data_IF_965708026037
#
_entry.id   IF_965708026037
#
_cell.length_a   1.000
_cell.length_b   1.000
_cell.length_c   1.000
_cell.angle_alpha   90.00
_cell.angle_beta   90.00
_cell.angle_gamma   90.00
#
_symmetry.space_group_name_H-M   'P 1'
#
loop_
_entity.id
_entity.type
_entity.pdbx_description
1 polymer ?
#
# COMPACT_ATOMS: atom_id res chain seq x y z
N UNK A 1 -29.27 -30.94 -0.83
CA UNK A 1 -30.53 -29.46 -0.41
C UNK A 1 -30.16 -29.43 0.96
N UNK A 2 -29.37 -27.99 1.11
CA UNK A 2 -29.12 -27.88 2.42
C UNK A 2 -30.17 -27.19 3.77
N UNK A 3 -31.55 -27.69 3.44
CA UNK A 3 -32.43 -27.88 4.24
C UNK A 3 -33.09 -28.75 5.42
N UNK A 4 -32.24 -29.77 5.28
CA UNK A 4 -32.49 -30.98 5.97
C UNK A 4 -31.84 -31.40 7.35
N UNK A 5 -30.51 -30.34 7.52
CA UNK A 5 -29.91 -30.38 8.93
C UNK A 5 -30.53 -29.28 9.71
N UNK A 6 -31.13 -30.17 11.26
CA UNK A 6 -31.71 -28.67 11.75
C UNK A 6 -31.13 -27.33 12.21
N UNK A 7 -31.34 -26.18 12.60
CA UNK A 7 -30.48 -25.22 13.40
C UNK A 7 -29.32 -25.62 13.92
N UNK A 8 -29.40 -26.48 14.85
CA UNK A 8 -28.06 -26.82 15.76
C UNK A 8 -27.12 -27.24 14.62
N UNK A 9 -27.17 -27.81 13.71
CA UNK A 9 -25.95 -28.69 12.66
C UNK A 9 -25.58 -27.19 11.96
N UNK A 10 -26.80 -26.47 11.73
CA UNK A 10 -26.19 -24.99 10.46
C UNK A 10 -25.52 -23.85 11.75
N UNK A 11 -25.55 -23.94 13.01
CA UNK A 11 -24.79 -23.39 13.49
C UNK A 11 -23.63 -23.56 13.46
N UNK A 12 -23.40 -25.51 14.06
CA UNK A 12 -22.09 -25.90 14.65
C UNK A 12 -21.28 -26.12 12.85
N UNK A 13 -21.82 -25.98 11.72
CA UNK A 13 -21.00 -25.93 10.81
C UNK A 13 -20.64 -24.36 10.59
N UNK A 14 -21.08 -23.31 10.64
CA UNK A 14 -21.07 -21.88 10.90
C UNK A 14 -20.10 -21.37 11.63
N UNK A 15 -19.83 -22.24 12.95
CA UNK A 15 -18.91 -22.15 13.55
C UNK A 15 -17.31 -22.98 13.53
N UNK A 16 -17.62 -23.76 12.52
CA UNK A 16 -16.72 -24.55 12.06
C UNK A 16 -15.86 -24.10 11.27
N UNK A 17 -16.64 -23.01 10.17
CA UNK A 17 -16.26 -22.89 8.76
C UNK A 17 -15.49 -21.08 9.38
N UNK A 18 -15.67 -21.04 10.60
CA UNK A 18 -14.87 -19.38 11.46
C UNK A 18 -13.74 -20.01 11.29
N UNK A 19 -13.46 -21.16 12.42
CA UNK A 19 -12.21 -21.81 12.13
C UNK A 19 -11.51 -22.11 11.18
N UNK A 20 -12.07 -22.73 10.07
CA UNK A 20 -11.41 -23.32 8.56
C UNK A 20 -10.47 -21.50 7.87
N UNK A 21 -11.36 -20.66 8.11
CA UNK A 21 -11.29 -19.45 7.69
C UNK A 21 -9.98 -18.78 7.84
N UNK A 22 -9.81 -19.17 9.64
CA UNK A 22 -8.65 -18.78 10.18
C UNK A 22 -7.60 -19.40 10.06
N UNK A 23 -7.46 -20.51 9.99
CA UNK A 23 -6.85 -21.92 9.52
C UNK A 23 -6.26 -21.38 8.44
N UNK A 24 -6.83 -21.59 7.38
CA UNK A 24 -6.73 -21.24 6.21
C UNK A 24 -5.87 -19.81 5.84
N UNK A 25 -6.05 -18.76 6.60
CA UNK A 25 -5.40 -17.27 6.32
C UNK A 25 -4.29 -17.44 6.86
N UNK A 26 -3.81 -18.07 8.18
CA UNK A 26 -2.47 -18.02 8.86
C UNK A 26 -1.89 -19.56 8.22
N UNK A 27 -1.93 -20.27 7.37
CA UNK A 27 -1.50 -21.25 6.61
C UNK A 27 -0.97 -20.71 5.17
N UNK A 28 -1.30 -19.37 4.89
CA UNK A 28 -1.12 -18.63 3.81
C UNK A 28 -1.47 -18.85 2.74
N UNK A 29 -3.02 -19.21 2.57
CA UNK A 29 -4.30 -19.72 1.97
C UNK A 29 -5.18 -18.65 1.85
N UNK A 30 -4.52 -17.26 1.80
CA UNK A 30 -5.45 -15.91 1.54
C UNK A 30 -6.46 -15.82 0.57
N UNK A 31 -6.70 -16.19 -0.38
CA UNK A 31 -7.49 -16.23 -1.47
C UNK A 31 -8.32 -17.07 -1.56
N UNK A 32 -8.19 -18.48 -0.52
CA UNK A 32 -9.42 -19.55 -0.25
C UNK A 32 -9.77 -18.98 0.76
N UNK A 33 -9.76 -18.12 1.88
CA UNK A 33 -10.06 -18.28 3.40
C UNK A 33 -10.52 -16.81 2.91
N UNK A 34 -10.56 -15.98 2.03
CA UNK A 34 -11.73 -14.42 1.81
C UNK A 34 -12.88 -15.53 0.76
N UNK A 35 -12.90 -16.40 -0.11
CA UNK A 35 -13.82 -16.85 -0.71
C UNK A 35 -14.81 -18.05 0.43
N UNK A 36 -13.89 -18.25 1.16
CA UNK A 36 -14.85 -19.33 2.34
C UNK A 36 -15.80 -18.18 3.17
N UNK A 37 -14.84 -16.90 3.72
CA UNK A 37 -15.47 -16.15 4.37
C UNK A 37 -16.59 -15.17 3.69
N UNK A 38 -16.72 -14.67 2.02
CA UNK A 38 -17.89 -14.62 1.58
C UNK A 38 -18.81 -15.62 1.58
N UNK A 39 -18.52 -17.03 1.08
CA UNK A 39 -19.49 -17.59 1.53
C UNK A 39 -20.01 -17.95 2.48
N UNK A 40 -19.42 -18.45 3.64
CA UNK A 40 -19.71 -17.94 5.05
C UNK A 40 -20.56 -16.74 5.38
N UNK A 41 -20.42 -15.58 4.94
CA UNK A 41 -21.03 -14.32 5.07
C UNK A 41 -22.61 -14.55 5.17
N UNK A 42 -22.72 -14.59 3.85
CA UNK A 42 -24.34 -14.87 3.12
C UNK A 42 -25.27 -16.16 3.73
N UNK A 43 -24.49 -17.23 4.04
CA UNK A 43 -25.39 -18.42 5.08
C UNK A 43 -25.15 -17.56 6.27
N UNK A 44 -24.20 -17.19 7.40
CA UNK A 44 -24.64 -16.62 8.46
C UNK A 44 -25.91 -14.94 8.65
N UNK A 45 -25.68 -14.78 7.13
CA UNK A 45 -27.10 -13.46 7.61
C UNK A 45 -28.03 -14.13 6.88
N UNK A 46 -28.37 -15.47 5.95
CA UNK A 46 -29.45 -16.15 5.90
C UNK A 46 -29.87 -16.83 7.40
N UNK A 47 -29.30 -17.40 8.15
CA UNK A 47 -29.18 -17.76 9.51
C UNK A 47 -29.73 -17.27 10.94
N UNK A 48 -29.15 -15.68 10.51
CA UNK A 48 -29.64 -14.47 11.14
C UNK A 48 -29.56 -13.92 12.83
N UNK A 49 -28.53 -14.71 13.23
CA UNK A 49 -27.45 -14.78 14.49
C UNK A 49 -26.54 -13.97 14.59
N UNK A 50 -26.68 -12.58 14.65
CA UNK A 50 -25.92 -11.51 14.30
C UNK A 50 -24.25 -11.98 15.02
N UNK A 51 -24.41 -12.71 16.09
CA UNK A 51 -23.28 -12.55 16.96
C UNK A 51 -22.33 -13.72 16.03
N UNK A 52 -22.78 -14.82 15.36
CA UNK A 52 -22.21 -15.71 14.52
C UNK A 52 -21.49 -14.68 13.36
N UNK A 53 -22.46 -14.32 12.13
CA UNK A 53 -22.16 -12.94 11.78
C UNK A 53 -20.82 -12.58 12.06
N UNK A 54 -21.26 -12.02 13.01
CA UNK A 54 -19.81 -11.11 13.28
C UNK A 54 -18.71 -11.79 13.43
N UNK A 55 -18.81 -13.15 14.21
CA UNK A 55 -17.64 -13.97 14.55
C UNK A 55 -16.83 -15.01 12.61
N UNK A 56 -17.86 -14.83 12.02
CA UNK A 56 -17.37 -15.04 10.66
C UNK A 56 -16.74 -13.92 9.95
N UNK A 57 -17.78 -12.90 9.99
CA UNK A 57 -16.95 -11.29 9.45
C UNK A 57 -15.64 -11.30 10.00
N UNK A 58 -15.30 -11.38 11.46
CA UNK A 58 -14.00 -11.55 11.72
C UNK A 58 -13.04 -12.81 11.80
N UNK A 59 -13.77 -13.63 11.23
CA UNK A 59 -12.53 -15.21 11.37
C UNK A 59 -11.64 -14.50 10.64
N UNK A 60 -11.28 -13.94 9.45
CA UNK A 60 -10.51 -13.41 8.77
C UNK A 60 -9.55 -11.99 9.35
N UNK A 61 -8.95 -12.70 10.54
CA UNK A 61 -8.41 -11.48 11.52
C UNK A 61 -6.21 -12.43 11.35
N UNK A 62 -6.40 -11.99 9.99
CA UNK A 62 -4.74 -11.92 10.17
C UNK A 62 -3.87 -10.61 10.04
N UNK A 63 -2.90 -10.75 10.72
CA UNK A 63 -1.84 -9.36 10.83
C UNK A 63 -1.36 -9.01 9.50
N UNK A 64 -1.60 -7.48 9.23
CA UNK A 64 -1.08 -7.66 7.68
C UNK A 64 -0.35 -5.89 7.54
N UNK A 65 0.42 -6.12 6.56
CA UNK A 65 1.14 -5.04 6.68
C UNK A 65 0.35 -4.28 5.37
N UNK A 66 -0.16 -4.40 4.25
CA UNK A 66 -0.83 -4.13 3.53
C UNK A 66 -2.14 -4.82 2.94
N UNK A 67 -3.24 -3.90 2.21
CA UNK A 67 -4.04 -4.66 1.71
C UNK A 67 -4.29 -6.44 1.37
N UNK A 68 -5.31 -6.95 2.25
CA UNK A 68 -5.50 -8.10 1.98
C UNK A 68 -6.11 -8.40 0.49
N UNK A 69 -6.76 -7.33 -0.20
CA UNK A 69 -7.64 -7.93 -1.00
C UNK A 69 -6.69 -7.75 -2.58
N UNK A 70 -7.99 -8.23 -3.60
CA UNK A 70 -7.18 -7.43 -5.08
C UNK A 70 -7.38 -6.05 -4.72
N UNK A 71 -6.11 -5.09 -5.32
CA UNK A 71 -6.25 -3.66 -4.77
C UNK A 71 -6.56 -3.04 -6.03
N UNK A 72 -7.26 -2.19 -5.18
CA UNK A 72 -8.19 -1.41 -6.17
C UNK A 72 -9.60 -1.82 -6.03
N UNK A 73 -9.93 -3.07 -5.54
CA UNK A 73 -11.49 -3.37 -5.35
C UNK A 73 -11.60 -2.98 -3.52
N UNK A 74 -13.11 -3.03 -4.16
CA UNK A 74 -14.01 -2.98 -2.61
C UNK A 74 -15.00 -4.23 -2.27
N UNK A 75 -14.78 -4.95 -1.53
CA UNK A 75 -16.21 -5.87 -1.54
C UNK A 75 -16.94 -5.52 -0.67
N UNK A 76 -18.12 -4.84 -1.35
CA UNK A 76 -19.27 -4.25 -0.92
C UNK A 76 -20.16 -4.58 -0.14
N UNK A 77 -19.99 -6.22 -0.22
CA UNK A 77 -20.84 -7.36 0.56
C UNK A 77 -20.54 -7.45 2.22
N UNK A 78 -18.66 -7.42 1.84
CA UNK A 78 -18.03 -7.62 3.56
C UNK A 78 -18.91 -6.08 3.95
N UNK A 79 -18.52 -5.31 3.18
CA UNK A 79 -18.87 -3.79 3.65
C UNK A 79 -19.79 -3.79 4.38
N UNK A 80 -21.11 -3.85 3.41
CA UNK A 80 -23.17 -4.12 3.92
C UNK A 80 -22.60 -5.54 5.65
N UNK A 81 -21.99 -6.28 5.12
CA UNK A 81 -22.33 -7.27 6.41
C UNK A 81 -21.67 -7.17 7.82
N UNK A 82 -20.66 -6.21 7.72
CA UNK A 82 -19.97 -5.31 8.52
C UNK A 82 -20.64 -4.61 8.92
N UNK A 83 -21.54 -3.52 8.31
CA UNK A 83 -22.55 -2.47 8.92
C UNK A 83 -23.54 -2.64 9.22
N UNK A 84 -24.67 -3.65 8.81
CA UNK A 84 -25.32 -4.54 9.28
C UNK A 84 -24.99 -5.14 10.37
N UNK A 85 -24.17 -6.13 10.85
CA UNK A 85 -23.35 -6.57 12.19
C UNK A 85 -23.29 -5.38 12.97
N UNK A 86 -22.30 -4.23 12.83
CA UNK A 86 -22.51 -3.36 14.14
C UNK A 86 -23.73 -2.31 14.47
N UNK A 87 -24.60 -2.37 13.61
CA UNK A 87 -25.94 -1.87 13.94
C UNK A 87 -26.41 -2.68 15.03
N UNK A 88 -26.73 -4.03 14.83
CA UNK A 88 -27.50 -4.72 15.45
C UNK A 88 -27.07 -5.41 16.70
N UNK A 89 -25.28 -5.58 17.01
CA UNK A 89 -24.58 -5.89 17.84
C UNK A 89 -24.91 -5.68 19.18
N UNK A 90 -24.96 -6.53 20.06
CA UNK A 90 -25.82 -5.71 21.22
C UNK A 90 -24.40 -4.92 22.22
N UNK A 91 -24.28 -3.75 23.16
CA UNK A 91 -23.57 -2.81 23.31
C UNK A 91 -22.32 -3.89 24.37
N UNK A 92 -23.21 -4.98 24.74
CA UNK A 92 -22.20 -5.96 25.74
C UNK A 92 -21.29 -6.38 24.89
N UNK A 93 -21.12 -6.67 23.55
CA UNK A 93 -19.95 -7.60 22.50
C UNK A 93 -19.43 -6.70 21.75
N UNK A 94 -18.25 -5.64 22.85
CA UNK A 94 -17.40 -4.90 23.06
C UNK A 94 -16.58 -5.42 22.05
N UNK A 95 -15.53 -6.50 22.55
CA UNK A 95 -14.77 -7.45 21.55
C UNK A 95 -14.86 -7.77 20.35
N UNK A 96 -16.00 -8.41 19.89
CA UNK A 96 -16.81 -8.23 18.51
C UNK A 96 -17.20 -7.00 17.89
N UNK A 97 -17.63 -6.29 18.49
CA UNK A 97 -17.48 -4.65 18.12
C UNK A 97 -16.61 -3.91 17.64
N UNK A 98 -15.24 -4.36 18.10
CA UNK A 98 -13.49 -3.78 17.29
C UNK A 98 -12.99 -4.74 16.93
N UNK A 99 -13.59 -6.08 16.39
CA UNK A 99 -12.97 -7.21 15.14
C UNK A 99 -13.46 -6.22 14.12
N UNK A 100 -15.23 -6.36 14.29
CA UNK A 100 -15.95 -5.70 13.23
C UNK A 100 -15.59 -4.43 12.42
N UNK A 101 -15.10 -3.51 13.59
CA UNK A 101 -14.40 -2.03 13.32
C UNK A 101 -13.28 -2.13 13.05
N UNK A 102 -12.39 -2.43 12.94
CA UNK A 102 -10.92 -3.40 12.75
C UNK A 102 -11.17 -4.35 11.05
N UNK A 103 -12.01 -4.65 11.24
CA UNK A 103 -12.35 -5.18 9.33
C UNK A 103 -13.00 -4.30 8.79
N UNK A 104 -14.22 -3.04 9.31
CA UNK A 104 -14.39 -2.25 8.26
C UNK A 104 -13.71 -1.17 7.43
N UNK A 105 -12.42 -0.85 9.19
CA UNK A 105 -11.65 -0.25 8.53
C UNK A 105 -10.15 -0.52 7.34
N UNK A 106 -10.02 -2.19 7.69
CA UNK A 106 -9.68 -2.87 6.51
C UNK A 106 -9.94 -2.41 5.17
N UNK A 107 -11.11 -2.96 5.19
CA UNK A 107 -12.19 -3.36 3.96
C UNK A 107 -12.18 -1.66 3.60
N UNK A 108 -12.24 -0.72 4.30
CA UNK A 108 -12.04 1.38 3.22
C UNK A 108 -11.20 1.35 3.08
N UNK A 109 -9.91 0.67 3.46
CA UNK A 109 -8.86 1.26 3.54
C UNK A 109 -8.43 1.89 1.86
N UNK A 110 -7.75 3.23 1.58
CA UNK A 110 -7.51 3.56 0.55
C UNK A 110 -8.66 4.43 -0.69
N UNK A 111 -9.76 4.44 0.43
CA UNK A 111 -11.21 5.02 0.06
C UNK A 111 -11.00 6.62 0.10
N UNK A 112 -11.74 7.18 -0.65
CA UNK A 112 -11.87 8.67 -1.01
C UNK A 112 -11.79 9.38 0.63
N UNK A 113 -13.39 8.66 1.30
CA UNK A 113 -13.90 9.39 2.41
C UNK A 113 -12.74 8.73 3.46
N UNK A 114 -13.03 9.35 4.41
CA UNK A 114 -12.77 9.35 6.04
C UNK A 114 -13.07 7.53 6.56
N UNK A 115 -14.37 6.66 6.18
CA UNK A 115 -14.76 5.97 7.21
C UNK A 115 -14.02 5.40 7.52
N UNK A 116 -13.22 4.64 6.89
CA UNK A 116 -12.40 3.48 7.66
C UNK A 116 -11.37 4.29 8.84
N UNK A 117 -10.75 5.61 8.52
CA UNK A 117 -9.95 6.21 9.56
C UNK A 117 -11.04 6.56 10.45
N UNK A 118 -12.24 7.02 10.76
CA UNK A 118 -13.12 6.72 11.61
C UNK A 118 -13.40 5.67 12.13
N UNK A 119 -13.39 4.24 11.84
CA UNK A 119 -14.07 3.08 12.06
C UNK A 119 -12.58 2.38 12.85
N UNK A 120 -11.45 2.84 12.55
CA UNK A 120 -10.32 2.23 12.80
C UNK A 120 -9.77 3.27 14.26
N UNK A 121 -9.86 4.88 14.39
CA UNK A 121 -10.14 5.40 15.71
C UNK A 121 -11.25 4.85 16.64
N UNK A 122 -12.36 4.53 16.38
CA UNK A 122 -13.02 3.91 17.37
C UNK A 122 -12.86 2.68 17.72
N UNK A 123 -12.18 1.57 16.93
CA UNK A 123 -11.84 0.12 17.42
C UNK A 123 -10.71 0.52 18.07
N UNK A 124 -9.44 1.39 18.25
CA UNK A 124 -8.64 1.62 18.72
C UNK A 124 -9.25 1.66 20.46
N UNK A 125 -10.14 3.12 20.31
CA UNK A 125 -10.31 3.32 21.59
C UNK A 125 -11.13 2.63 22.92
N UNK A 126 -11.83 1.32 21.71
CA UNK A 126 -12.71 0.65 22.51
C UNK A 126 -11.86 -0.69 22.60
N UNK A 127 -10.88 -1.04 22.10
CA UNK A 127 -10.49 -1.72 22.24
C UNK A 127 -9.06 -1.30 23.70
N UNK A 128 -8.24 -0.47 23.83
CA UNK A 128 -8.02 0.32 24.83
C UNK A 128 -8.90 0.54 26.24
N UNK A 129 -10.14 0.68 26.17
CA UNK A 129 -11.45 0.37 27.02
C UNK A 129 -11.93 -1.23 27.29
N UNK A 130 -11.52 -2.35 26.63
CA UNK A 130 -11.50 -3.39 26.99
C UNK A 130 -10.34 -3.94 28.13
N UNK A 131 -9.23 -3.59 26.99
CA UNK A 131 -7.68 -3.76 27.77
C UNK A 131 -7.49 -5.29 27.55
N UNK A 132 -7.61 -5.78 26.33
CA UNK A 132 -6.94 -7.35 25.92
C UNK A 132 -6.19 -6.44 24.88
N UNK A 133 -4.66 -7.24 25.22
CA UNK A 133 -3.38 -7.01 24.22
C UNK A 133 -3.45 -6.96 22.83
N UNK A 134 -4.13 -8.11 22.51
CA UNK A 134 -4.43 -8.54 21.32
C UNK A 134 -5.30 -8.04 20.63
N UNK A 135 -6.08 -7.41 21.07
CA UNK A 135 -7.54 -6.70 20.68
C UNK A 135 -6.73 -5.52 19.99
N UNK A 136 -6.33 -4.81 21.49
CA UNK A 136 -5.64 -3.76 21.23
C UNK A 136 -4.48 -3.72 19.26
N UNK A 137 -3.62 -4.78 19.53
CA UNK A 137 -2.77 -4.88 18.29
C UNK A 137 -3.66 -4.86 17.16
N UNK A 138 -4.67 -5.97 17.29
CA UNK A 138 -5.50 -5.74 16.01
C UNK A 138 -6.16 -4.10 15.56
N UNK A 139 -6.40 -3.75 16.81
CA UNK A 139 -6.98 -2.26 15.96
C UNK A 139 -5.93 -1.58 15.91
N UNK A 140 -4.69 -1.21 16.56
CA UNK A 140 -3.36 -0.75 16.04
C UNK A 140 -2.94 -1.35 14.39
N UNK A 141 -3.06 -1.91 14.13
CA UNK A 141 -2.96 -2.79 12.28
C UNK A 141 -3.94 -1.90 11.40
N UNK A 142 -4.93 -2.06 11.99
CA UNK A 142 -5.84 -1.41 11.57
C UNK A 142 -6.02 -0.24 11.11
N UNK A 143 -5.67 0.98 12.31
CA UNK A 143 -5.29 2.03 12.10
C UNK A 143 -4.37 2.17 11.25
N UNK A 144 -3.38 2.09 11.31
CA UNK A 144 -1.87 1.64 10.61
C UNK A 144 -2.02 1.78 8.85
N UNK A 145 -3.11 0.93 8.26
CA UNK A 145 -3.32 0.93 7.20
C UNK A 145 -4.30 1.55 6.71
N UNK A 146 -4.85 2.60 7.56
CA UNK A 146 -5.42 3.58 7.58
C UNK A 146 -4.90 5.07 7.29
N UNK A 147 -3.54 5.17 7.73
CA UNK A 147 -2.55 6.26 8.18
C UNK A 147 -1.37 6.35 6.71
N UNK A 148 -2.22 6.74 5.53
CA UNK A 148 -1.40 6.65 4.32
C UNK A 148 -1.48 8.25 3.58
N UNK A 149 -3.32 8.79 3.67
CA UNK A 149 -3.69 9.80 3.16
C UNK A 149 -3.15 10.88 3.32
N UNK A 150 -1.82 11.05 4.22
CA UNK A 150 -1.75 12.60 3.74
C UNK A 150 -0.45 12.60 4.64
N UNK A 151 0.65 13.96 4.43
CA UNK A 151 2.11 13.19 4.56
C UNK A 151 2.24 13.31 6.07
N UNK A 152 1.89 13.74 7.23
CA UNK A 152 1.41 13.82 8.50
C UNK A 152 1.08 12.22 8.81
N UNK A 153 0.94 11.63 7.94
CA UNK A 153 0.46 10.01 8.31
C UNK A 153 1.68 9.30 8.52
N UNK A 154 2.32 9.86 8.21
CA UNK A 154 3.70 9.31 8.18
C UNK A 154 4.19 8.87 9.82
N UNK A 155 4.21 9.85 10.15
CA UNK A 155 4.76 9.77 11.74
C UNK A 155 3.86 9.15 12.86
N UNK A 156 2.32 9.40 12.55
CA UNK A 156 1.90 8.34 12.99
C UNK A 156 1.44 7.05 12.90
N UNK A 157 2.06 6.65 11.32
CA UNK A 157 2.12 5.25 11.42
C UNK A 157 3.42 4.44 11.97
N UNK A 158 4.59 5.58 12.22
CA UNK A 158 5.76 4.84 12.89
C UNK A 158 5.63 4.97 14.32
N UNK A 159 4.19 6.18 14.86
CA UNK A 159 3.98 6.12 16.26
C UNK A 159 2.98 4.46 16.78
N UNK A 160 2.20 4.28 15.77
CA UNK A 160 1.06 3.30 15.85
C UNK A 160 2.37 1.61 15.98
N UNK A 161 3.20 1.86 14.46
CA UNK A 161 4.16 0.56 14.74
C UNK A 161 4.86 0.98 16.10
N UNK A 162 5.39 1.86 16.38
CA UNK A 162 6.36 1.62 17.94
C UNK A 162 5.28 1.17 18.88
N UNK A 163 4.41 1.32 18.75
CA UNK A 163 3.18 1.50 19.85
C UNK A 163 3.15 -0.32 20.24
N UNK A 164 2.61 -0.26 18.73
CA UNK A 164 2.45 -2.46 18.25
C UNK A 164 3.33 -3.23 18.79
N UNK A 165 5.15 -2.50 18.72
CA UNK A 165 6.35 -3.10 19.28
C UNK A 165 6.34 -3.78 20.75
N UNK A 166 5.84 -2.40 21.07
CA UNK A 166 6.03 -2.36 22.61
C UNK A 166 5.33 -2.97 23.49
N UNK A 167 3.25 -3.18 23.00
CA UNK A 167 2.86 -3.76 23.48
C UNK A 167 2.65 -5.35 22.72
N UNK A 168 3.27 -5.66 22.00
CA UNK A 168 3.37 -7.06 21.29
C UNK A 168 4.63 -7.95 22.21
N UNK A 169 5.49 -6.95 22.36
CA UNK A 169 7.00 -7.60 23.07
C UNK A 169 6.29 -7.86 24.88
N UNK A 170 5.69 -6.51 25.47
CA UNK A 170 5.22 -6.97 26.63
C UNK A 170 4.20 -8.36 26.47
N UNK A 171 3.46 -8.32 26.00
CA UNK A 171 2.83 -9.44 26.22
C UNK A 171 3.23 -10.84 25.27
N UNK A 172 3.94 -10.69 25.04
CA UNK A 172 4.61 -12.08 23.80
C UNK A 172 3.74 -12.54 22.58
N UNK A 173 3.01 -10.98 22.08
CA UNK A 173 2.62 -11.74 20.47
C UNK A 173 3.17 -11.45 19.33
N UNK A 174 4.13 -12.73 19.52
CA UNK A 174 4.50 -13.12 18.33
C UNK A 174 4.52 -12.44 16.72
N UNK A 175 3.20 -13.07 16.22
CA UNK A 175 2.71 -12.25 15.02
C UNK A 175 2.78 -10.71 14.97
N UNK A 176 2.55 -10.11 16.16
CA UNK A 176 2.48 -8.69 15.83
C UNK A 176 3.64 -8.19 16.63
N UNK A 177 4.64 -8.73 16.83
CA UNK A 177 5.97 -8.50 17.15
C UNK A 177 6.51 -8.38 15.44
N UNK A 178 6.38 -9.48 14.77
CA UNK A 178 7.36 -9.55 13.45
C UNK A 178 6.84 -8.34 12.54
N UNK A 179 5.06 -8.22 12.49
CA UNK A 179 4.42 -7.42 12.05
C UNK A 179 5.16 -5.97 12.18
N UNK A 180 5.46 -5.06 13.51
CA UNK A 180 5.62 -4.24 14.03
C UNK A 180 7.12 -4.19 13.66
N UNK A 181 7.88 -5.04 13.06
CA UNK A 181 9.38 -4.96 12.76
C UNK A 181 9.00 -4.59 11.37
N UNK A 182 8.06 -5.12 10.52
CA UNK A 182 7.97 -5.01 8.97
C UNK A 182 7.46 -3.07 8.98
N UNK A 183 6.33 -3.18 9.89
CA UNK A 183 5.74 -1.63 9.86
C UNK A 183 7.29 -0.49 9.88
N UNK A 184 7.62 -0.70 11.09
CA UNK A 184 8.78 0.19 11.45
C UNK A 184 10.27 0.04 10.19
N UNK A 185 9.90 -1.01 9.93
CA UNK A 185 10.97 -1.22 8.49
C UNK A 185 10.71 -0.11 7.18
N UNK A 186 9.29 -0.08 7.42
CA UNK A 186 8.99 0.64 6.29
C UNK A 186 8.84 2.29 6.25
N UNK A 187 8.55 2.52 7.46
CA UNK A 187 8.23 4.14 8.10
C UNK A 187 9.43 4.51 8.17
N UNK A 188 10.75 4.08 8.38
CA UNK A 188 12.14 4.21 8.40
C UNK A 188 12.65 4.70 6.64
N UNK A 189 12.21 3.54 6.04
CA UNK A 189 12.43 3.59 4.78
C UNK A 189 12.11 5.27 4.39
N UNK A 190 10.79 5.55 4.76
CA UNK A 190 9.80 6.51 4.28
C UNK A 190 10.46 8.01 5.22
N UNK A 191 11.13 7.71 6.26
CA UNK A 191 11.91 8.81 6.66
C UNK A 191 13.17 8.77 6.43
N UNK A 192 13.72 7.95 5.91
CA UNK A 192 15.09 7.71 4.84
C UNK A 192 16.12 8.13 6.17
N UNK A 193 15.75 6.67 7.13
CA UNK A 193 16.84 5.90 8.19
C UNK A 193 16.62 4.49 7.72
N UNK A 194 17.90 4.38 6.96
CA UNK A 194 18.03 3.28 6.08
C UNK A 194 18.29 2.70 7.29
N UNK A 195 19.56 2.91 8.11
CA UNK A 195 20.31 2.26 9.18
C UNK A 195 18.77 1.76 9.88
N UNK A 196 18.68 2.05 10.66
CA UNK A 196 17.26 1.84 11.33
C UNK A 196 16.54 1.22 10.61
N UNK A 197 15.90 0.82 9.40
CA UNK A 197 15.23 0.30 8.87
C UNK A 197 16.01 -1.17 8.46
N UNK A 198 17.11 -1.26 8.50
CA UNK A 198 17.74 -2.26 8.08
C UNK A 198 17.86 -2.86 9.74
N UNK A 199 17.92 -2.69 10.61
CA UNK A 199 17.65 -3.23 12.44
C UNK A 199 16.35 -3.93 12.22
N UNK A 200 15.39 -3.84 11.72
CA UNK A 200 14.08 -3.84 12.56
C UNK A 200 13.98 -5.10 10.70
N UNK A 201 14.23 -4.94 9.71
CA UNK A 201 14.22 -5.89 8.91
C UNK A 201 15.30 -6.82 9.25
N UNK A 202 16.31 -7.35 9.77
CA UNK A 202 17.20 -8.49 10.79
C UNK A 202 15.89 -8.91 11.03
N UNK A 203 15.42 -8.00 12.43
CA UNK A 203 14.89 -8.74 13.78
C UNK A 203 13.35 -8.97 13.41
N UNK A 204 12.73 -8.53 12.17
CA UNK A 204 11.76 -9.46 11.96
C UNK A 204 11.85 -10.32 11.09
N UNK A 205 12.75 -10.78 10.25
CA UNK A 205 13.09 -12.06 9.36
C UNK A 205 13.64 -13.22 10.75
N UNK A 206 14.44 -12.73 11.96
CA UNK A 206 14.74 -13.83 12.55
C UNK A 206 13.81 -14.28 13.13
N UNK A 207 12.83 -13.10 13.82
CA UNK A 207 11.71 -13.62 14.41
C UNK A 207 10.30 -14.43 13.70
N UNK A 208 10.44 -13.63 12.35
CA UNK A 208 9.68 -14.66 11.62
C UNK A 208 9.80 -16.13 11.14
N UNK A 209 11.29 -16.51 10.83
CA UNK A 209 11.69 -17.86 10.89
C UNK A 209 10.93 -18.46 12.64
N UNK A 210 12.18 -17.73 13.36
CA UNK A 210 11.51 -18.26 14.88
C UNK A 210 9.91 -18.58 15.39
N UNK A 211 9.30 -18.22 14.69
CA UNK A 211 7.64 -18.64 14.58
C UNK A 211 6.94 -19.39 13.83
N UNK A 212 7.79 -19.54 12.58
CA UNK A 212 7.30 -20.19 11.60
C UNK A 212 6.62 -19.62 10.42
N UNK A 213 6.63 -18.15 10.43
CA UNK A 213 5.64 -17.28 9.45
C UNK A 213 6.30 -16.90 8.65
N UNK A 214 5.84 -18.14 7.24
CA UNK A 214 6.92 -17.89 6.29
C UNK A 214 6.23 -16.95 5.18
N UNK A 215 5.01 -16.47 4.86
CA UNK A 215 4.79 -14.99 3.92
C UNK A 215 4.88 -14.01 4.78
N UNK A 216 5.54 -13.76 6.38
CA UNK A 216 6.21 -12.63 6.70
C UNK A 216 7.78 -12.37 6.08
N UNK A 217 8.12 -13.55 6.30
CA UNK A 217 9.52 -13.56 5.83
C UNK A 217 9.67 -13.06 4.34
N UNK A 218 8.87 -13.71 3.49
CA UNK A 218 8.74 -13.42 1.97
C UNK A 218 8.88 -11.58 2.00
N UNK A 219 7.67 -10.89 2.56
CA UNK A 219 7.04 -9.24 2.36
C UNK A 219 8.77 -8.89 2.78
N UNK A 220 9.85 -8.97 3.49
CA UNK A 220 10.47 -8.39 4.05
C UNK A 220 11.54 -8.70 2.67
N UNK A 221 11.85 -9.36 1.43
CA UNK A 221 12.90 -10.01 0.33
C UNK A 221 12.16 -8.62 -0.43
N UNK A 222 10.72 -8.33 -0.89
CA UNK A 222 10.59 -7.54 -1.42
C UNK A 222 10.89 -5.92 -1.29
N UNK A 223 11.44 -5.66 0.16
CA UNK A 223 11.40 -4.15 0.70
C UNK A 223 13.16 -4.09 -0.04
N UNK A 224 13.81 -5.42 -0.02
CA UNK A 224 15.36 -4.81 -0.40
C UNK A 224 15.82 -4.86 -2.04
N UNK A 225 14.70 -5.08 -2.91
CA UNK A 225 14.31 -4.27 -4.24
C UNK A 225 14.09 -3.13 -4.09
N UNK A 226 13.26 -2.69 -3.79
CA UNK A 226 12.87 -1.25 -3.20
C UNK A 226 13.86 -0.42 -2.76
N UNK A 227 14.99 -0.94 -1.77
CA UNK A 227 15.36 0.08 -1.24
C UNK A 227 17.21 -0.72 -2.47
N UNK A 228 17.13 -1.58 -3.15
CA UNK A 228 17.90 -1.25 -4.36
C UNK A 228 17.53 -0.54 -5.22
N UNK A 229 16.46 -0.22 -5.11
CA UNK A 229 15.64 0.87 -6.82
C UNK A 229 16.13 2.22 -6.48
N UNK A 230 15.85 2.50 -4.80
CA UNK A 230 16.37 3.74 -4.21
C UNK A 230 18.12 4.24 -4.42
N UNK A 231 18.81 3.21 -4.40
CA UNK A 231 20.20 3.47 -3.49
C UNK A 231 21.20 2.93 -4.69
N UNK A 232 20.56 2.23 -5.61
CA UNK A 232 21.45 1.36 -6.50
C UNK A 232 21.48 2.40 -8.34
N UNK A 233 21.97 2.01 -8.54
CA UNK A 233 22.59 2.58 -10.62
C UNK A 233 21.11 1.64 -11.08
N UNK A 234 20.48 2.04 -12.14
CA UNK A 234 19.30 1.30 -12.39
C UNK A 234 19.51 0.37 -12.96
N UNK A 235 20.58 -0.12 -13.66
CA UNK A 235 21.04 -1.32 -14.39
C UNK A 235 20.81 -2.56 -13.76
N UNK A 236 21.34 -2.23 -12.13
CA UNK A 236 21.54 -3.30 -11.01
C UNK A 236 20.21 -3.07 -10.28
N UNK A 237 19.33 -2.55 -10.20
CA UNK A 237 18.27 -2.15 -9.57
C UNK A 237 17.03 -3.48 -10.55
N UNK A 238 17.24 -2.82 -11.77
CA UNK A 238 16.58 -3.65 -12.86
C UNK A 238 16.86 -5.48 -12.70
N UNK A 239 17.81 -5.71 -12.52
CA UNK A 239 18.39 -7.03 -12.40
C UNK A 239 17.80 -7.71 -10.68
N UNK A 240 17.62 -6.74 -10.12
CA UNK A 240 17.34 -7.32 -8.57
C UNK A 240 15.78 -7.66 -8.65
N UNK A 241 14.74 -6.53 -9.45
CA UNK A 241 13.69 -6.59 -9.80
C UNK A 241 13.47 -8.07 -10.75
N UNK A 242 13.87 -8.30 -11.61
CA UNK A 242 13.80 -9.52 -12.31
C UNK A 242 13.87 -10.53 -11.55
N UNK A 243 15.21 -10.97 -10.62
CA UNK A 243 15.13 -11.96 -9.35
C UNK A 243 13.95 -12.13 -8.71
N UNK A 244 13.52 -10.93 -8.04
CA UNK A 244 12.37 -11.11 -7.13
C UNK A 244 11.24 -11.34 -8.17
N UNK A 245 10.63 -10.73 -9.13
CA UNK A 245 9.66 -11.66 -10.21
C UNK A 245 9.60 -12.95 -10.36
N UNK A 246 10.48 -13.62 -10.47
CA UNK A 246 10.94 -14.70 -10.55
C UNK A 246 10.57 -15.65 -9.56
N UNK A 247 10.69 -15.28 -8.13
CA UNK A 247 10.73 -16.16 -7.31
C UNK A 247 9.07 -15.97 -6.61
N UNK A 248 8.50 -14.35 -7.01
CA UNK A 248 7.09 -14.16 -6.77
C UNK A 248 6.02 -14.60 -7.63
N UNK A 249 6.03 -15.15 -8.68
CA UNK A 249 5.18 -15.79 -9.52
C UNK A 249 4.74 -17.06 -9.16
N UNK A 250 5.70 -18.03 -8.01
CA UNK A 250 5.45 -19.00 -7.74
C UNK A 250 4.54 -19.32 -6.49
N UNK A 251 4.50 -18.03 -6.24
CA UNK A 251 3.98 -17.96 -4.48
C UNK A 251 2.18 -17.81 -4.35
N UNK A 252 1.68 -17.21 -5.24
CA UNK A 252 0.65 -17.18 -5.59
C UNK A 252 -0.05 -16.47 -4.43
N UNK A 253 0.55 -16.00 -3.66
CA UNK A 253 0.05 -15.56 -1.92
C UNK A 253 -1.22 -13.93 -1.95
N UNK A 254 -0.24 -13.03 -3.32
CA UNK A 254 -1.40 -11.97 -3.78
C UNK A 254 -1.69 -12.17 -4.88
N UNK A 255 -2.80 -11.34 -5.50
CA UNK A 255 -3.18 -11.28 -6.80
C UNK A 255 -2.60 -10.14 -7.52
N UNK A 256 -1.78 -9.23 -6.64
CA UNK A 256 -1.31 -8.36 -6.87
C UNK A 256 0.63 -8.10 -7.52
N UNK A 257 0.61 -9.25 -7.42
CA UNK A 257 2.53 -10.46 -7.58
C UNK A 257 2.69 -9.44 -9.08
N UNK A 258 1.96 -9.86 -9.86
CA UNK A 258 2.26 -9.55 -11.06
C UNK A 258 2.85 -8.10 -11.78
N UNK A 259 1.52 -7.57 -10.92
CA UNK A 259 1.69 -5.99 -11.01
C UNK A 259 2.85 -5.32 -10.11
N UNK A 260 2.77 -5.66 -9.66
CA UNK A 260 4.36 -5.15 -8.58
C UNK A 260 5.72 -5.68 -9.60
N UNK A 261 5.67 -6.97 -10.15
CA UNK A 261 6.85 -7.18 -11.06
C UNK A 261 6.69 -6.41 -12.14
N UNK A 262 5.53 -5.60 -12.27
CA UNK A 262 5.35 -4.83 -13.85
C UNK A 262 5.70 -3.14 -13.80
N UNK A 263 5.97 -2.89 -12.38
CA UNK A 263 5.69 -1.49 -11.84
C UNK A 263 7.16 -0.89 -11.80
N UNK A 264 8.16 -1.82 -10.50
CA UNK A 264 8.98 -1.61 -10.22
C UNK A 264 10.28 -1.35 -11.75
N UNK A 265 10.33 -2.13 -12.61
CA UNK A 265 10.96 -2.04 -13.75
C UNK A 265 10.56 -0.53 -14.85
N UNK A 266 9.08 -0.50 -14.17
CA UNK A 266 8.14 0.67 -15.04
C UNK A 266 8.89 2.04 -14.78
N UNK A 267 8.72 2.20 -13.60
CA UNK A 267 9.38 3.18 -12.40
C UNK A 267 11.02 3.64 -13.29
N UNK A 268 11.60 2.56 -13.26
CA UNK A 268 13.40 2.68 -13.50
C UNK A 268 13.23 2.92 -14.98
N UNK A 269 12.65 2.62 -15.52
CA UNK A 269 12.75 2.77 -17.26
C UNK A 269 12.30 3.97 -17.77
N UNK A 270 10.96 4.65 -16.62
CA UNK A 270 10.17 6.14 -16.84
C UNK A 270 11.59 6.81 -16.87
N UNK A 271 12.55 6.98 -15.96
CA UNK A 271 13.20 7.74 -15.37
C UNK A 271 14.86 7.97 -15.90
N UNK A 272 14.70 7.02 -16.99
CA UNK A 272 16.36 6.51 -17.84
C UNK A 272 15.32 6.97 -19.38
N UNK A 273 14.42 7.57 -19.10
CA UNK A 273 13.69 7.83 -20.87
C UNK A 273 12.99 6.78 -21.77
N UNK A 274 13.05 5.22 -21.36
CA UNK A 274 13.24 4.46 -21.72
C UNK A 274 11.59 3.67 -21.66
N UNK A 275 10.38 4.23 -21.21
CA UNK A 275 9.42 3.80 -21.12
C UNK A 275 8.47 3.31 -21.79
N UNK A 276 8.99 3.82 -23.01
CA UNK A 276 8.48 2.60 -24.24
C UNK A 276 9.16 1.37 -24.38
N UNK A 277 9.80 0.87 -24.05
CA UNK A 277 10.18 -0.37 -23.99
C UNK A 277 9.44 -1.59 -23.23
N UNK A 278 8.81 -0.96 -22.10
CA UNK A 278 7.16 -1.84 -21.34
C UNK A 278 6.02 -1.77 -21.65
N UNK A 279 5.80 -1.40 -23.31
CA UNK A 279 4.26 -0.71 -23.24
C UNK A 279 3.65 -2.56 -23.53
N UNK A 280 4.24 -3.60 -23.70
CA UNK A 280 3.17 -4.31 -23.57
C UNK A 280 2.90 -5.08 -22.34
N UNK A 281 3.28 -4.79 -21.60
CA UNK A 281 3.95 -4.92 -19.74
C UNK A 281 2.60 -4.09 -19.81
N UNK A 282 2.97 -2.66 -19.43
CA UNK A 282 2.16 -1.32 -19.28
C UNK A 282 0.67 -1.68 -19.69
N UNK A 283 0.47 -2.39 -20.91
CA UNK A 283 -1.37 -2.46 -21.50
C UNK A 283 -1.69 -3.25 -20.97
N UNK A 284 -0.75 -4.49 -20.31
CA UNK A 284 -1.33 -5.96 -19.38
C UNK A 284 -1.39 -5.38 -18.36
N UNK A 285 -0.83 -4.36 -17.65
CA UNK A 285 -1.99 -4.11 -16.30
C UNK A 285 -2.76 -3.17 -16.74
N UNK A 286 -2.62 -2.52 -17.32
CA UNK A 286 -3.90 -1.67 -17.49
C UNK A 286 -5.51 -2.19 -18.02
N UNK A 287 -5.33 -3.41 -18.89
CA UNK A 287 -6.34 -4.49 -19.02
C UNK A 287 -6.18 -5.52 -18.14
N UNK A 288 -5.78 -5.70 -17.01
CA UNK A 288 -6.24 -6.77 -15.77
C UNK A 288 -6.48 -6.07 -14.93
N UNK A 289 -6.28 -4.89 -14.46
CA UNK A 289 -6.72 -3.85 -13.14
C UNK A 289 -7.25 -2.34 -14.10
N UNK A 290 -7.72 -2.70 -14.64
CA UNK A 290 -9.22 -1.61 -15.30
C UNK A 290 -9.52 -0.48 -14.25
N UNK A 291 -9.89 -1.03 -13.05
CA UNK A 291 -10.64 -0.13 -12.05
C UNK A 291 -9.61 0.42 -10.97
N UNK A 292 -7.82 0.66 -11.30
CA UNK A 292 -6.80 0.80 -10.56
C UNK A 292 -6.72 2.22 -11.56
N UNK A 293 -6.82 3.23 -10.92
CA UNK A 293 -6.69 4.84 -11.86
C UNK A 293 -5.46 4.88 -12.31
N UNK A 294 -4.54 4.53 -11.57
CA UNK A 294 -3.28 4.61 -11.74
C UNK A 294 -2.42 3.49 -13.14
N UNK A 295 -3.45 2.46 -13.34
CA UNK A 295 -2.54 1.88 -14.74
C UNK A 295 -2.95 2.94 -16.38
N UNK A 296 -4.02 3.55 -16.28
CA UNK A 296 -3.93 4.34 -16.75
C UNK A 296 -2.96 5.10 -16.92
N UNK A 297 -2.59 5.65 -16.19
CA UNK A 297 -1.39 6.81 -16.22
C UNK A 297 -0.07 6.59 -16.62
N UNK A 298 0.01 4.73 -15.84
CA UNK A 298 1.30 4.40 -16.83
C UNK A 298 1.67 3.81 -18.07
N UNK A 299 0.27 2.99 -18.55
CA UNK A 299 0.03 3.03 -19.78
C UNK A 299 -0.05 4.53 -21.02
N UNK A 300 -0.43 5.56 -20.69
CA UNK A 300 -0.43 6.52 -21.67
C UNK A 300 1.50 7.19 -21.22
N UNK A 301 2.15 7.37 -20.03
CA UNK A 301 3.66 7.33 -20.25
C UNK A 301 4.34 6.51 -20.93
N UNK A 302 4.06 5.03 -21.51
CA UNK A 302 4.63 4.16 -22.51
C UNK A 302 4.36 4.47 -24.04
N UNK A 303 2.52 4.94 -23.79
CA UNK A 303 1.88 5.43 -25.34
C UNK A 303 2.63 7.02 -25.72
N UNK A 304 2.92 8.15 -24.80
CA UNK A 304 3.17 9.22 -25.10
C UNK A 304 4.82 9.07 -25.08
N UNK A 305 5.79 8.51 -24.53
CA UNK A 305 7.16 7.95 -24.97
C UNK A 305 7.83 7.06 -26.19
N UNK A 306 6.11 6.45 -26.77
CA UNK A 306 6.36 5.99 -28.25
C UNK A 306 6.13 7.07 -29.45
N UNK A 307 5.49 8.23 -29.00
CA UNK A 307 4.74 8.99 -29.91
C UNK A 307 3.44 9.18 -29.96
N UNK A 308 2.57 8.07 -29.35
CA UNK A 308 1.24 7.90 -29.53
C UNK A 308 0.23 8.58 -28.45
N UNK A 309 0.76 10.27 -28.85
CA UNK A 309 -0.07 10.84 -27.84
C UNK A 309 -1.54 11.25 -27.57
N UNK A 310 -2.34 10.85 -28.95
CA UNK A 310 -3.69 10.87 -29.26
C UNK A 310 -4.50 9.44 -28.57
N UNK A 311 -3.35 8.14 -28.85
CA UNK A 311 -4.15 7.72 -28.13
C UNK A 311 -3.82 7.32 -26.36
N UNK A 312 -2.46 8.05 -25.73
CA UNK A 312 -1.99 8.00 -24.32
C UNK A 312 -3.72 8.63 -24.06
N UNK A 313 -4.35 9.82 -24.70
CA UNK A 313 -4.95 10.70 -24.28
C UNK A 313 -6.52 10.02 -24.12
N UNK A 314 -6.68 8.63 -24.64
CA UNK A 314 -8.03 8.43 -25.00
C UNK A 314 -7.83 7.41 -23.93
N UNK A 315 -6.55 6.51 -23.46
CA UNK A 315 -6.76 5.74 -22.23
C UNK A 315 -6.55 6.18 -21.04
N UNK A 316 -6.67 7.68 -20.81
CA UNK A 316 -6.87 8.67 -19.28
C UNK A 316 -8.02 9.37 -19.55
N UNK A 317 -9.05 9.60 -20.68
CA UNK A 317 -10.06 9.46 -20.71
C UNK A 317 -11.10 9.09 -19.91
N UNK A 318 -11.55 9.14 -18.45
CA UNK A 318 -12.30 9.05 -17.48
C UNK A 318 -11.15 8.23 -16.45
N UNK A 319 -10.20 8.32 -16.14
CA UNK A 319 -8.87 8.04 -15.33
C UNK A 319 -9.98 8.57 -14.28
N UNK A 320 -9.98 8.16 -13.07
CA UNK A 320 -10.40 8.56 -12.04
C UNK A 320 -9.42 8.82 -10.96
N UNK A 321 -9.96 9.15 -9.36
CA UNK A 321 -9.27 9.57 -8.72
C UNK A 321 -8.12 8.73 -8.02
N UNK A 322 -6.67 8.98 -7.80
CA UNK A 322 -5.95 8.07 -7.11
C UNK A 322 -6.44 7.33 -5.25
N UNK A 323 -6.03 6.81 -5.41
CA UNK A 323 -6.19 5.76 -4.19
C UNK A 323 -5.29 6.44 -3.06
N UNK A 324 -6.17 7.09 -1.66
CA UNK A 324 -5.36 7.66 -0.68
C UNK A 324 -4.60 7.00 0.54
N UNK A 325 -3.55 5.80 -0.54
CA UNK A 325 -3.07 4.58 0.10
C UNK A 325 -1.87 4.92 0.36
N UNK A 326 -0.97 3.72 0.63
CA UNK A 326 0.47 3.85 -0.15
C UNK A 326 0.89 3.65 -1.01
N UNK A 327 0.11 3.41 -2.30
CA UNK A 327 0.98 3.95 -3.55
C UNK A 327 0.93 5.80 -3.67
N UNK A 328 -0.07 6.35 -2.93
CA UNK A 328 -0.69 7.82 -3.61
C UNK A 328 1.01 8.56 -3.68
N UNK A 329 1.99 9.05 -2.85
CA UNK A 329 3.12 9.69 -3.45
C UNK A 329 3.39 9.10 -4.80
N UNK A 330 3.92 7.94 -5.11
CA UNK A 330 4.39 7.20 -6.48
C UNK A 330 3.30 7.56 -7.43
N UNK A 331 2.03 7.17 -7.05
CA UNK A 331 0.80 7.13 -8.40
C UNK A 331 0.68 8.53 -8.50
N UNK A 332 0.77 9.62 -7.90
CA UNK A 332 0.56 11.02 -8.25
C UNK A 332 1.96 11.52 -9.02
N UNK A 333 2.85 11.38 -8.37
CA UNK A 333 4.35 11.75 -9.60
C UNK A 333 3.97 11.21 -10.87
N UNK A 334 3.61 9.73 -11.04
CA UNK A 334 3.80 9.43 -12.38
C UNK A 334 2.44 10.07 -12.83
N UNK A 335 1.28 10.80 -12.71
CA UNK A 335 -0.06 11.15 -12.76
C UNK A 335 1.28 12.39 -13.05
N UNK A 336 1.69 13.27 -12.23
CA UNK A 336 2.42 14.57 -12.36
C UNK A 336 3.21 14.23 -13.99
N UNK A 337 4.37 13.02 -13.96
CA UNK A 337 4.40 13.07 -15.15
C UNK A 337 3.82 12.85 -16.45
N UNK A 338 3.18 12.07 -16.39
CA UNK A 338 2.11 11.56 -17.49
C UNK A 338 1.34 13.79 -17.85
N UNK A 339 0.84 14.27 -17.15
CA UNK A 339 0.98 15.80 -17.13
C UNK A 339 1.83 16.47 -18.41
N UNK A 340 2.76 16.22 -17.75
CA UNK A 340 4.12 16.59 -18.57
C UNK A 340 3.78 16.67 -19.83
N UNK A 341 4.06 15.10 -20.03
CA UNK A 341 4.31 14.30 -21.59
C UNK A 341 2.98 14.71 -22.44
N UNK A 342 1.78 14.87 -21.52
CA UNK A 342 0.83 15.27 -22.54
C UNK A 342 0.27 16.46 -22.77
N UNK A 343 1.03 17.32 -22.07
CA UNK A 343 0.58 19.07 -21.87
C UNK A 343 -0.60 19.26 -21.32
N UNK A 344 -1.03 18.84 -20.35
CA UNK A 344 -1.79 19.29 -19.56
C UNK A 344 -1.30 19.84 -17.93
N UNK A 345 -1.82 20.97 -18.32
CA UNK A 345 -1.25 21.97 -17.38
C UNK A 345 -2.09 22.15 -15.99
N UNK A 346 -3.33 21.70 -16.47
CA UNK A 346 -4.43 22.01 -15.36
C UNK A 346 -3.96 20.82 -14.07
N UNK A 347 -4.00 19.46 -14.98
CA UNK A 347 -3.67 18.35 -14.14
C UNK A 347 -2.22 18.81 -13.17
N UNK A 348 -1.31 19.52 -14.33
CA UNK A 348 0.28 19.38 -13.18
C UNK A 348 0.06 20.88 -12.47
N UNK A 349 -0.35 21.56 -12.62
CA UNK A 349 -0.81 22.45 -11.38
C UNK A 349 -1.55 21.50 -10.12
N UNK A 350 -2.10 20.57 -10.09
CA UNK A 350 -3.23 19.95 -9.28
C UNK A 350 -1.93 19.04 -8.74
N UNK A 351 -1.52 18.05 -9.99
CA UNK A 351 -0.07 17.01 -9.32
C UNK A 351 1.16 18.04 -8.44
N UNK A 352 1.48 19.15 -8.58
CA UNK A 352 2.31 20.44 -8.29
C UNK A 352 1.75 20.52 -6.74
N UNK A 353 0.76 20.85 -6.65
CA UNK A 353 -0.27 21.59 -5.13
C UNK A 353 -0.50 20.17 -4.10
N UNK A 354 -0.88 18.57 -5.05
CA UNK A 354 -0.94 17.58 -4.22
C UNK A 354 0.32 16.99 -3.53
N UNK A 355 1.69 17.20 -4.17
CA UNK A 355 3.25 17.06 -4.34
C UNK A 355 4.07 17.23 -3.20
N UNK A 356 3.80 19.19 -2.99
CA UNK A 356 4.53 19.79 -2.39
C UNK A 356 4.64 19.49 -0.97
N UNK A 357 3.35 19.19 -0.30
CA UNK A 357 3.86 18.57 0.97
C UNK A 357 4.53 17.18 1.44
N UNK A 358 4.89 16.54 0.16
CA UNK A 358 5.73 15.64 0.34
C UNK A 358 7.26 15.71 -0.21
N UNK A 359 7.57 17.05 -0.37
CA UNK A 359 9.17 17.55 -1.07
C UNK A 359 9.85 16.78 -0.30
N UNK A 360 9.95 16.60 0.67
CA UNK A 360 11.18 15.52 1.81
C UNK A 360 11.13 14.21 1.57
N UNK A 361 10.15 13.66 0.64
CA UNK A 361 9.99 12.46 0.51
C UNK A 361 10.60 11.87 -1.01
N UNK A 362 11.20 10.15 -0.87
CA UNK A 362 10.78 9.48 -1.73
C UNK A 362 9.81 8.82 -2.12
N UNK A 363 9.63 9.16 -3.75
CA UNK A 363 8.33 8.41 -4.24
C UNK A 363 8.06 6.97 -3.90
N UNK A 364 7.26 6.31 -3.47
CA UNK A 364 7.61 4.93 -3.35
C UNK A 364 8.08 4.23 -2.08
N UNK A 365 8.59 5.20 -1.19
CA UNK A 365 9.24 4.47 0.20
C UNK A 365 8.08 4.37 0.82
N UNK A 366 7.20 4.30 0.97
CA UNK A 366 6.04 3.64 1.54
C UNK A 366 5.46 2.15 1.11
N UNK A 367 5.81 1.73 0.24
CA UNK A 367 5.27 0.85 -1.02
C UNK A 367 6.71 -0.39 -0.88
N UNK A 368 6.39 -1.72 -1.42
CA UNK A 368 7.59 -2.61 -2.11
C UNK A 368 8.33 -2.24 -3.47
N UNK A 369 7.52 -1.58 -3.97
CA UNK A 369 7.54 -1.80 -5.66
C UNK A 369 8.09 -1.30 -6.64
N UNK A 370 8.48 -0.14 -6.74
CA UNK A 370 9.28 1.15 -7.03
C UNK A 370 9.59 2.90 -6.75
N UNK A 371 9.96 3.22 -7.72
CA UNK A 371 10.25 5.10 -7.25
C UNK A 371 10.82 5.60 -8.36
N UNK A 372 9.96 6.43 -8.67
CA UNK A 372 10.29 7.79 -9.42
C UNK A 372 11.44 8.98 -9.19
N UNK A 373 11.84 8.62 -8.29
CA UNK A 373 12.91 9.59 -7.50
C UNK A 373 12.47 10.12 -6.02
N UNK A 374 13.50 11.46 -5.96
CA UNK A 374 13.25 12.11 -5.06
C UNK A 374 11.67 13.29 -5.59
N UNK A 375 10.43 12.70 -4.96
CA UNK A 375 9.42 14.09 -4.86
C UNK A 375 9.89 15.41 -5.00
N UNK A 376 10.99 15.73 -4.59
CA UNK A 376 11.40 17.14 -5.34
C UNK A 376 11.72 17.09 -6.19
N UNK A 377 12.14 16.37 -7.06
CA UNK A 377 12.92 16.05 -8.43
C UNK A 377 11.66 16.35 -9.58
N UNK A 378 10.56 15.56 -9.44
CA UNK A 378 9.10 15.68 -9.75
C UNK A 378 8.59 17.11 -9.88
N UNK A 379 8.77 17.62 -8.72
CA UNK A 379 8.03 19.23 -8.51
C UNK A 379 8.86 20.24 -9.26
N UNK A 380 10.55 19.73 -9.22
CA UNK A 380 11.16 21.12 -10.52
C UNK A 380 10.77 20.60 -11.74
N UNK A 381 10.09 19.16 -12.06
CA UNK A 381 9.93 19.41 -13.21
C UNK A 381 8.58 19.68 -13.85
N UNK A 382 7.71 19.69 -12.80
CA UNK A 382 6.46 19.87 -13.15
C UNK A 382 6.17 21.87 -12.70
N UNK A 383 7.52 22.37 -12.05
CA UNK A 383 7.33 23.74 -11.75
C UNK A 383 7.53 24.50 -13.17
N UNK A 384 9.12 23.76 -14.27
CA UNK A 384 9.62 24.19 -15.29
C UNK A 384 8.41 24.14 -16.16
N UNK A 385 7.90 23.00 -16.31
CA UNK A 385 6.40 22.69 -16.98
C UNK A 385 5.30 23.61 -17.48
N UNK A 386 4.80 24.02 -15.85
CA UNK A 386 3.98 25.46 -15.55
C UNK A 386 4.66 26.60 -15.65
N UNK A 387 6.10 26.75 -15.93
CA UNK A 387 6.47 28.14 -16.15
C UNK A 387 6.22 28.96 -14.91
N UNK A 388 6.79 28.39 -13.95
CA UNK A 388 6.76 28.89 -12.40
C UNK A 388 8.33 29.76 -12.47
N UNK A 389 8.96 30.64 -11.72
CA UNK A 389 9.94 31.18 -12.04
C UNK A 389 11.27 30.07 -11.71
N UNK A 390 12.29 30.57 -12.56
CA UNK A 390 13.82 29.73 -12.59
C UNK A 390 13.87 29.03 -11.14
N UNK A 391 13.89 30.34 -10.19
CA UNK A 391 14.50 29.73 -8.88
C UNK A 391 13.06 28.64 -7.71
N UNK A 392 12.14 28.52 -8.39
CA UNK A 392 11.42 27.57 -7.76
C UNK A 392 11.91 26.57 -8.31
N UNK A 393 11.69 26.06 -9.60
CA UNK A 393 12.80 24.49 -10.01
C UNK A 393 13.62 24.44 -9.31
N UNK A 394 14.95 25.22 -9.20
CA UNK A 394 16.22 25.27 -8.83
C UNK A 394 16.34 25.17 -7.26
N UNK A 395 15.48 25.46 -6.35
CA UNK A 395 15.22 24.86 -5.52
C UNK A 395 14.76 23.71 -4.82
N UNK A 396 13.49 23.61 -6.22
CA UNK A 396 13.12 21.75 -5.86
C UNK A 396 14.09 20.85 -5.97
N UNK A 397 15.06 21.41 -7.03
CA UNK A 397 16.17 20.20 -7.71
C UNK A 397 17.09 20.55 -6.57
N UNK A 398 17.46 21.46 -6.08
CA UNK A 398 18.54 21.52 -4.76
C UNK A 398 18.01 20.54 -3.59
N UNK A 399 16.84 20.30 -3.28
CA UNK A 399 15.96 19.67 -2.07
C UNK A 399 16.23 18.12 -3.07
N UNK A 400 16.07 17.84 -4.25
CA UNK A 400 15.93 16.45 -4.58
C UNK A 400 17.70 16.02 -4.03
N UNK A 401 18.57 16.70 -4.55
CA UNK A 401 19.56 16.49 -4.27
C UNK A 401 20.46 15.94 -2.94
N UNK A 402 19.69 17.19 -1.86
CA UNK A 402 19.89 17.03 -0.62
C UNK A 402 19.12 15.21 0.22
N UNK A 403 17.62 15.47 -0.77
CA UNK A 403 17.13 13.81 -0.66
C UNK A 403 17.77 12.82 -0.43
N UNK A 404 18.32 12.67 -2.10
CA UNK A 404 19.00 11.71 -2.20
C UNK A 404 20.13 11.54 -1.95
N UNK A 405 21.22 12.46 -1.05
CA UNK A 405 22.31 12.40 -0.72
C UNK A 405 22.07 11.92 0.45
N UNK A 406 20.81 11.97 1.28
CA UNK A 406 20.32 11.52 2.40
C UNK A 406 20.03 10.08 2.71
N UNK A 407 19.50 9.64 1.61
CA UNK A 407 19.37 7.88 1.15
C UNK A 407 20.77 7.47 0.60
N UNK A 408 21.64 8.39 0.63
CA UNK A 408 23.13 7.46 -0.22
C UNK A 408 22.71 6.93 -1.45
N UNK A 409 21.79 7.54 -2.10
CA UNK A 409 21.39 7.20 -3.49
C UNK A 409 22.03 8.42 -4.62
N UNK A 410 23.20 7.70 -5.25
CA UNK A 410 24.07 8.89 -6.44
C UNK A 410 23.33 8.90 -6.86
N UNK A 411 22.81 7.78 -8.32
CA UNK A 411 22.18 8.13 -9.78
C UNK A 411 20.97 9.48 -8.79
N UNK A 412 20.62 9.28 -8.29
CA UNK A 412 19.56 10.41 -8.12
C UNK A 412 20.14 11.97 -8.00
N UNK A 413 20.71 11.82 -6.96
CA UNK A 413 21.63 13.13 -6.85
C UNK A 413 22.48 13.72 -8.47
N UNK A 414 23.06 12.64 -8.98
CA UNK A 414 23.21 13.52 -10.40
C UNK A 414 22.31 13.56 -11.09
N UNK A 415 21.33 13.06 -11.63
CA UNK A 415 19.57 13.21 -11.77
C UNK A 415 19.56 15.07 -11.39
N UNK A 416 19.32 14.93 -10.26
CA UNK A 416 18.94 16.27 -9.78
C UNK A 416 19.95 17.45 -9.80
N UNK A 417 20.97 16.82 -10.25
CA UNK A 417 22.55 18.14 -10.48
C UNK A 417 22.37 18.47 -11.77
N UNK A 418 21.84 17.54 -12.65
CA UNK A 418 22.29 17.88 -13.89
C UNK A 418 20.93 18.66 -14.18
N UNK A 419 19.54 18.30 -13.90
CA UNK A 419 18.02 19.13 -13.99
C UNK A 419 18.75 20.53 -13.92
N UNK A 420 19.21 20.69 -12.54
CA UNK A 420 19.91 22.13 -12.01
C UNK A 420 20.58 22.71 -13.00
N UNK A 421 21.83 22.04 -13.56
CA UNK A 421 22.46 22.97 -14.60
C UNK A 421 21.75 23.03 -15.68
N UNK A 422 20.78 22.42 -16.41
CA UNK A 422 20.06 22.73 -17.35
C UNK A 422 18.86 23.71 -17.25
N UNK A 423 18.87 24.25 -16.42
CA UNK A 423 18.52 25.76 -16.15
C UNK A 423 19.03 26.86 -16.09
N UNK A 424 20.33 26.81 -16.37
CA UNK A 424 21.47 27.89 -16.65
C UNK A 424 21.81 28.03 -15.32
N UNK A 425 22.72 28.64 -14.79
CA UNK A 425 23.44 30.13 -14.29
C UNK A 425 22.16 31.31 -13.68
N UNK A 426 21.72 31.35 -13.04
CA UNK A 426 20.96 32.87 -13.11
C UNK A 426 22.28 33.98 -13.23
N UNK A 427 21.86 35.01 -14.46
CA UNK A 427 22.69 35.34 -14.46
C UNK A 427 22.69 36.72 -13.27
N UNK A 428 23.66 36.80 -12.50
CA UNK A 428 24.47 37.34 -11.40
C UNK A 428 23.67 38.96 -11.83
#
# INVERSE_FOLDING_TARGET
>A
TLRAQGPGATRDRLESEAAAIRASALSGQVVAARDRRLAAIADARAFGDVRLLARIIAAFDVPTLWTSREYGSLDATVVDATDEALDRLPGAERELRVRLLTTLAMELEGEQHDRGVRASGEAVRTARAVGDPELIAAALNGSYVNHYRTVESLAERHRIASELLALATEHDLGTYRVLAHLELQQTNVALLDLPASHRHLAEGRRLAEQYGLPLLAQISAWHESLVGAMTAWPDAAERAFAEVGGTIGRTRIWFSERGMAVLGPFCLRVVQGRAAEVMDEAAWLHEQWGPVAATADVYALTLAAAGRTAEARRVVAGAGPLRLDYFYDLTMAIRGLRAIALGDRALAADAYAALLPYEGRFTGASTAVGTVGPVAHILGDLARFLERAEEDAAAHYRRAADVAARLGAPFWTEQAAAALDRLGTPAA
#
